data_IF_061633580372
#
_entry.id   IF_061633580372
#
_cell.length_a   1.000
_cell.length_b   1.000
_cell.length_c   1.000
_cell.angle_alpha   90.00
_cell.angle_beta   90.00
_cell.angle_gamma   90.00
#
_symmetry.space_group_name_H-M   'P 1'
#
loop_
_entity.id
_entity.type
_entity.pdbx_description
1 polymer ?
#
# COMPACT_ATOMS: atom_id res chain seq x y z
N UNK A 1 5.67 27.22 -62.22
CA UNK A 1 5.02 27.63 -60.92
C UNK A 1 4.00 26.52 -60.46
N UNK A 2 4.94 25.88 -59.62
CA UNK A 2 4.03 24.74 -58.86
C UNK A 2 4.93 24.94 -57.36
N UNK A 3 3.48 25.03 -56.52
CA UNK A 3 3.73 25.38 -55.35
C UNK A 3 3.49 24.28 -54.74
N UNK A 4 4.54 23.28 -54.27
CA UNK A 4 4.07 22.18 -53.27
C UNK A 4 3.88 22.78 -52.10
N UNK A 5 2.54 22.21 -51.24
CA UNK A 5 2.38 22.24 -50.21
C UNK A 5 2.66 21.36 -49.23
N UNK A 6 3.50 21.45 -48.37
CA UNK A 6 4.06 20.50 -46.91
C UNK A 6 2.95 20.56 -46.14
N UNK A 7 2.47 19.64 -45.98
CA UNK A 7 1.22 19.25 -44.96
C UNK A 7 2.05 19.33 -43.22
N UNK A 8 1.75 20.24 -42.32
CA UNK A 8 2.68 20.18 -40.91
C UNK A 8 2.11 18.14 -40.88
N UNK A 9 3.21 17.60 -39.93
CA UNK A 9 2.94 16.58 -39.82
C UNK A 9 2.58 16.54 -38.57
N UNK A 10 1.37 15.50 -37.59
CA UNK A 10 1.03 16.00 -36.57
C UNK A 10 2.47 15.79 -35.74
N UNK A 11 2.50 16.80 -34.46
CA UNK A 11 3.04 16.55 -33.77
C UNK A 11 3.01 15.68 -32.84
N UNK A 12 3.26 14.45 -32.94
CA UNK A 12 3.21 13.39 -31.58
C UNK A 12 3.43 13.65 -30.50
N UNK A 13 2.56 14.17 -29.23
CA UNK A 13 3.59 14.42 -28.32
C UNK A 13 4.75 13.20 -27.92
N UNK A 14 5.66 13.86 -27.04
CA UNK A 14 6.86 13.26 -27.65
C UNK A 14 6.25 12.01 -26.24
N UNK A 15 6.23 10.92 -26.71
CA UNK A 15 5.86 9.68 -25.47
C UNK A 15 7.21 9.95 -24.76
N UNK A 16 6.99 9.85 -23.70
CA UNK A 16 8.17 9.49 -22.54
C UNK A 16 8.48 8.27 -22.79
N UNK A 17 9.65 7.70 -22.20
CA UNK A 17 10.57 6.16 -22.04
C UNK A 17 9.09 4.90 -22.02
N UNK A 18 9.16 4.11 -22.29
CA UNK A 18 8.47 3.46 -21.77
C UNK A 18 7.62 2.71 -21.04
N UNK A 19 9.62 2.50 -20.49
CA UNK A 19 9.56 1.86 -18.80
C UNK A 19 9.06 2.43 -18.21
N UNK A 20 8.79 4.10 -18.13
CA UNK A 20 8.16 4.91 -17.20
C UNK A 20 6.62 4.64 -17.17
N UNK A 21 6.05 4.90 -18.17
CA UNK A 21 4.76 4.96 -18.50
C UNK A 21 4.26 3.43 -18.02
N UNK A 22 5.05 2.30 -18.38
CA UNK A 22 4.69 1.04 -17.88
C UNK A 22 4.59 1.14 -16.40
N UNK A 23 5.43 1.78 -15.68
CA UNK A 23 6.16 1.45 -13.82
C UNK A 23 5.10 2.58 -13.33
N UNK A 24 4.62 3.99 -14.15
CA UNK A 24 3.53 4.46 -13.74
C UNK A 24 2.26 3.79 -13.98
N UNK A 25 1.65 3.46 -14.91
CA UNK A 25 0.12 2.31 -14.84
C UNK A 25 0.49 1.52 -13.52
N UNK A 26 1.62 1.05 -13.08
CA UNK A 26 1.30 -0.19 -12.30
C UNK A 26 1.68 0.37 -10.88
N UNK A 27 1.93 2.11 -10.62
CA UNK A 27 2.24 2.69 -9.31
C UNK A 27 0.73 2.57 -9.12
N UNK A 28 0.16 3.28 -10.42
CA UNK A 28 -1.81 3.57 -10.46
C UNK A 28 -2.23 2.35 -9.45
N UNK A 29 -2.52 1.48 -10.34
CA UNK A 29 -2.79 0.14 -10.08
C UNK A 29 -3.08 -0.39 -7.99
N UNK A 30 -1.45 -0.52 -7.98
CA UNK A 30 -0.92 -1.05 -6.98
C UNK A 30 -1.19 -0.13 -5.91
N UNK A 31 -1.15 1.11 -6.17
CA UNK A 31 -1.30 2.36 -5.18
C UNK A 31 -2.73 2.22 -4.29
N UNK A 32 -3.63 2.36 -5.44
CA UNK A 32 -5.43 2.79 -5.35
C UNK A 32 -5.55 0.65 -4.33
N UNK A 33 -4.74 -0.22 -4.79
CA UNK A 33 -5.04 -1.72 -3.65
C UNK A 33 -4.77 -1.39 -2.64
N UNK A 34 -3.39 -0.68 -2.62
CA UNK A 34 -2.70 -0.61 -1.43
C UNK A 34 -3.13 0.43 -0.74
N UNK A 35 -3.99 1.57 -0.76
CA UNK A 35 -4.77 2.52 0.08
C UNK A 35 -5.60 2.04 0.16
N UNK A 36 -6.37 1.32 -0.17
CA UNK A 36 -7.70 0.65 0.24
C UNK A 36 -7.54 -0.50 1.47
N UNK A 37 -5.84 -1.24 1.38
CA UNK A 37 -5.82 -2.73 2.21
C UNK A 37 -5.08 -1.59 3.29
N UNK A 38 -4.58 -0.42 3.06
CA UNK A 38 -3.67 0.17 4.40
C UNK A 38 -5.05 0.97 5.47
N UNK A 39 -5.69 1.49 4.25
CA UNK A 39 -6.83 2.09 5.24
C UNK A 39 -7.95 1.31 5.50
N UNK A 40 -7.96 0.44 5.31
CA UNK A 40 -8.99 -0.96 5.94
C UNK A 40 -8.19 -1.48 7.34
N UNK A 41 -6.71 -1.71 6.90
CA UNK A 41 -6.33 -2.18 8.23
C UNK A 41 -6.51 -0.46 9.44
N UNK A 42 -6.14 0.63 9.01
CA UNK A 42 -5.93 1.91 10.17
C UNK A 42 -7.39 1.46 10.38
N UNK A 43 -8.53 1.80 9.96
CA UNK A 43 -10.47 1.69 10.31
C UNK A 43 -9.94 0.82 11.50
N UNK A 44 -9.86 -0.61 10.74
CA UNK A 44 -9.98 -1.90 11.72
C UNK A 44 -9.21 -1.76 13.46
N UNK A 45 -7.63 -1.61 13.13
CA UNK A 45 -7.12 -0.96 14.23
C UNK A 45 -7.65 0.40 15.14
N UNK A 46 -8.21 1.23 14.59
CA UNK A 46 -8.65 2.22 15.01
C UNK A 46 -10.40 2.09 16.26
N UNK A 47 -10.88 0.90 15.38
CA UNK A 47 -12.09 0.00 16.01
C UNK A 47 -11.18 -0.61 17.40
N UNK A 48 -9.93 -1.43 17.05
CA UNK A 48 -9.88 -2.35 18.13
C UNK A 48 -8.82 -1.41 19.66
N UNK A 49 -8.46 -0.73 18.95
CA UNK A 49 -7.79 0.26 20.37
C UNK A 49 -8.83 0.71 20.89
N UNK A 50 -9.94 1.45 20.63
CA UNK A 50 -11.11 2.20 21.05
C UNK A 50 -12.00 0.88 22.04
N UNK A 51 -12.13 -0.38 21.44
CA UNK A 51 -13.09 -1.29 21.93
C UNK A 51 -12.43 -2.05 22.82
N UNK A 52 -10.84 -2.12 22.90
CA UNK A 52 -10.06 -2.50 24.14
C UNK A 52 -9.98 -2.09 25.08
N UNK A 53 -10.15 -2.54 26.33
CA UNK A 53 -10.42 -1.93 27.81
C UNK A 53 -8.73 -2.13 28.04
N UNK A 54 -8.84 -0.75 28.60
CA UNK A 54 -7.30 -0.92 29.49
C UNK A 54 -6.97 -1.95 29.99
N UNK A 55 -7.60 -2.29 30.86
CA UNK A 55 -7.68 -3.59 31.57
C UNK A 55 -6.95 -4.91 31.36
N UNK A 56 -7.35 -4.48 29.97
CA UNK A 56 -7.02 -6.16 29.14
C UNK A 56 -7.26 -7.33 29.00
N UNK A 57 -8.66 -7.38 29.72
CA UNK A 57 -9.78 -8.00 30.04
C UNK A 57 -10.57 -8.26 29.34
N UNK A 58 -10.81 -8.81 28.01
CA UNK A 58 -11.90 -9.01 27.18
C UNK A 58 -13.12 -9.22 27.81
N UNK A 59 -14.03 -8.44 27.81
CA UNK A 59 -15.13 -8.88 28.46
C UNK A 59 -15.92 -10.41 27.42
N UNK A 60 -16.56 -11.24 28.36
CA UNK A 60 -18.00 -12.28 27.36
C UNK A 60 -18.50 -11.76 26.58
N UNK A 61 -18.53 -12.82 25.26
CA UNK A 61 -19.41 -12.42 24.60
C UNK A 61 -20.82 -11.71 24.76
N UNK A 62 -21.16 -11.02 24.34
CA UNK A 62 -22.86 -10.27 25.09
C UNK A 62 -23.09 -10.35 23.69
N UNK A 63 -24.11 -11.12 23.20
CA UNK A 63 -24.91 -11.35 21.94
C UNK A 63 -26.35 -11.24 22.19
N UNK A 64 -26.71 -9.64 22.13
CA UNK A 64 -28.32 -9.33 22.44
C UNK A 64 -29.04 -10.04 21.35
N UNK A 65 -30.46 -10.62 21.73
CA UNK A 65 -31.11 -11.17 20.89
C UNK A 65 -31.54 -10.44 19.85
N UNK A 66 -31.48 -9.01 19.99
CA UNK A 66 -32.22 -8.22 19.28
C UNK A 66 -31.01 -7.19 17.90
N UNK A 67 -29.89 -7.96 18.56
CA UNK A 67 -28.74 -7.70 17.31
C UNK A 67 -28.69 -9.03 16.44
N UNK A 68 -28.73 -10.12 16.90
CA UNK A 68 -29.38 -11.80 16.39
C UNK A 68 -30.05 -11.28 15.13
N UNK A 69 -31.10 -11.10 15.68
CA UNK A 69 -32.53 -11.07 15.00
C UNK A 69 -32.17 -9.70 13.84
N UNK A 70 -31.42 -8.54 14.17
CA UNK A 70 -31.28 -7.10 12.96
C UNK A 70 -30.10 -7.56 11.76
N UNK A 71 -28.65 -8.47 12.27
CA UNK A 71 -28.04 -8.81 11.55
C UNK A 71 -27.92 -10.32 10.92
N UNK A 72 -28.96 -11.06 11.31
CA UNK A 72 -29.65 -12.12 10.60
C UNK A 72 -28.62 -13.15 11.64
N UNK A 73 -28.21 -13.72 12.52
CA UNK A 73 -26.86 -13.80 12.54
C UNK A 73 -27.68 -15.55 13.84
N UNK A 74 -27.09 -16.64 13.82
CA UNK A 74 -27.45 -17.49 15.02
C UNK A 74 -26.79 -17.33 16.32
N UNK A 75 -26.99 -17.62 17.63
CA UNK A 75 -26.14 -17.16 18.65
C UNK A 75 -24.90 -17.68 18.43
N UNK A 76 -24.73 -18.86 17.92
CA UNK A 76 -23.18 -20.01 18.01
C UNK A 76 -22.21 -19.22 17.02
N UNK A 77 -23.04 -18.51 16.19
CA UNK A 77 -22.22 -17.80 14.73
C UNK A 77 -21.67 -16.72 15.87
N UNK A 78 -22.47 -15.87 16.21
CA UNK A 78 -22.13 -14.48 17.03
C UNK A 78 -20.84 -14.95 17.85
N UNK A 79 -21.05 -16.27 19.05
CA UNK A 79 -20.18 -16.19 19.87
C UNK A 79 -18.92 -16.72 19.35
N UNK A 80 -19.00 -17.42 18.13
CA UNK A 80 -17.89 -17.67 17.52
C UNK A 80 -16.92 -16.19 16.96
N UNK A 81 -17.61 -15.39 16.35
CA UNK A 81 -17.15 -14.17 15.83
C UNK A 81 -16.77 -13.38 17.10
N UNK A 82 -17.31 -13.06 18.13
CA UNK A 82 -16.55 -12.40 19.17
C UNK A 82 -15.27 -13.47 19.78
N UNK A 83 -15.15 -15.02 19.86
CA UNK A 83 -14.00 -15.68 20.22
C UNK A 83 -12.94 -15.71 19.47
N UNK A 84 -13.48 -15.56 18.06
CA UNK A 84 -12.02 -15.19 17.60
C UNK A 84 -11.60 -13.64 17.41
N UNK A 85 -12.49 -12.40 17.82
CA UNK A 85 -11.95 -11.44 18.04
C UNK A 85 -11.03 -11.34 19.15
N UNK A 86 -11.58 -11.96 20.33
CA UNK A 86 -10.94 -12.34 21.49
C UNK A 86 -9.66 -12.59 21.46
N UNK A 87 -9.58 -13.58 20.61
CA UNK A 87 -8.19 -14.72 20.48
C UNK A 87 -7.46 -13.65 19.33
N UNK A 88 -7.34 -12.76 18.69
CA UNK A 88 -6.78 -12.02 17.99
C UNK A 88 -6.16 -11.27 18.70
N UNK A 89 -7.04 -9.90 19.84
CA UNK A 89 -7.09 -9.17 20.59
C UNK A 89 -5.53 -9.85 21.83
N UNK A 90 -5.98 -11.03 22.27
CA UNK A 90 -5.10 -11.82 23.24
C UNK A 90 -3.98 -12.25 22.71
N UNK A 91 -3.61 -11.99 21.34
CA UNK A 91 -2.67 -13.13 20.82
C UNK A 91 -1.15 -11.45 20.63
N UNK A 92 -1.55 -10.44 20.77
CA UNK A 92 -1.42 -9.24 20.06
C UNK A 92 -0.39 -9.02 21.70
N UNK A 93 0.83 -8.80 21.67
CA UNK A 93 1.38 -7.28 22.51
C UNK A 93 0.67 -6.16 22.82
N UNK A 94 0.22 -5.37 23.72
CA UNK A 94 -0.34 -4.54 24.04
C UNK A 94 0.00 -2.95 23.04
N UNK A 95 1.39 -2.89 22.26
CA UNK A 95 2.11 -1.70 21.90
C UNK A 95 1.57 -2.29 20.29
N UNK A 96 1.07 -3.43 20.15
CA UNK A 96 1.01 -3.74 18.19
C UNK A 96 -0.33 -2.93 17.75
N UNK A 97 -1.36 -3.40 18.58
CA UNK A 97 -2.45 -2.15 17.44
C UNK A 97 -2.16 -0.85 17.23
N UNK A 98 -1.78 -0.26 18.26
CA UNK A 98 -1.23 1.12 18.34
C UNK A 98 -0.46 1.68 17.25
N UNK A 99 1.25 0.33 17.32
CA UNK A 99 2.05 0.84 16.17
C UNK A 99 1.56 0.56 14.87
N UNK A 100 0.75 -0.89 14.25
CA UNK A 100 -0.01 -1.02 13.53
C UNK A 100 -1.07 0.11 12.82
N UNK A 101 -1.63 0.61 13.36
CA UNK A 101 -2.42 1.86 13.23
C UNK A 101 -1.86 2.80 12.46
N UNK A 102 -0.47 3.77 13.25
CA UNK A 102 -0.01 4.36 12.81
C UNK A 102 0.87 3.97 11.53
N UNK A 103 1.06 2.53 11.38
CA UNK A 103 1.73 2.38 9.94
C UNK A 103 1.12 2.10 9.29
N UNK A 104 -0.36 1.64 9.54
CA UNK A 104 -1.34 1.46 8.32
C UNK A 104 -1.53 3.31 7.74
N UNK A 105 -2.02 4.09 8.57
CA UNK A 105 -2.14 5.26 8.20
C UNK A 105 -0.84 5.83 7.36
N UNK A 106 0.33 5.97 7.68
CA UNK A 106 1.82 6.41 7.37
C UNK A 106 1.49 5.22 5.73
N UNK A 107 1.30 4.47 5.85
CA UNK A 107 1.08 3.58 4.59
C UNK A 107 0.27 3.91 3.41
N UNK A 108 -0.81 4.05 3.86
CA UNK A 108 -1.93 5.05 3.41
C UNK A 108 -1.85 6.28 2.56
N UNK A 109 -1.42 6.78 3.45
CA UNK A 109 -0.68 8.45 2.67
C UNK A 109 0.36 7.99 1.72
N UNK A 110 1.62 7.24 2.26
CA UNK A 110 2.51 7.18 0.97
C UNK A 110 2.12 6.15 -0.24
N UNK A 111 0.94 5.35 0.23
CA UNK A 111 0.40 4.71 -1.18
C UNK A 111 -0.28 5.60 -2.04
N UNK A 112 -0.94 6.22 -1.22
CA UNK A 112 -1.92 7.40 -2.31
C UNK A 112 -1.09 8.57 -3.07
N UNK A 113 -0.05 8.57 -2.69
CA UNK A 113 0.74 9.79 -2.93
C UNK A 113 1.38 8.55 -4.44
N UNK A 114 1.86 7.61 -4.16
CA UNK A 114 2.20 6.82 -5.19
C UNK A 114 1.17 6.73 -6.32
N UNK A 115 0.44 6.84 -6.27
CA UNK A 115 -0.87 7.49 -7.16
C UNK A 115 -0.30 8.55 -7.97
N UNK A 116 0.02 9.50 -7.62
CA UNK A 116 -0.41 11.12 -7.85
C UNK A 116 1.61 10.85 -8.85
N UNK A 117 2.50 10.51 -8.12
CA UNK A 117 3.85 9.64 -8.97
C UNK A 117 3.54 9.40 -10.05
N UNK A 118 2.79 8.00 -10.12
CA UNK A 118 2.44 6.94 -11.09
C UNK A 118 1.59 8.21 -12.34
N UNK A 119 0.72 8.72 -11.97
CA UNK A 119 0.31 9.48 -12.88
C UNK A 119 1.12 10.41 -13.69
N UNK A 120 2.45 11.04 -13.21
CA UNK A 120 3.48 11.84 -13.08
C UNK A 120 4.77 11.43 -14.02
N UNK A 121 4.62 9.92 -14.01
CA UNK A 121 5.54 9.08 -14.52
C UNK A 121 4.80 8.73 -15.91
N UNK A 122 3.61 8.57 -16.03
CA UNK A 122 2.69 8.40 -17.28
C UNK A 122 3.68 9.57 -18.49
N UNK A 123 3.24 10.63 -17.66
CA UNK A 123 3.14 11.42 -18.74
C UNK A 123 4.46 12.29 -18.16
N UNK A 124 5.60 11.37 -18.23
CA UNK A 124 6.94 11.61 -17.87
C UNK A 124 7.54 12.63 -17.65
N UNK A 125 6.79 13.51 -15.93
CA UNK A 125 7.54 14.64 -15.62
C UNK A 125 9.06 14.33 -15.62
N UNK A 126 9.69 15.36 -15.37
CA UNK A 126 11.13 15.35 -15.21
C UNK A 126 11.63 15.02 -13.62
N UNK A 127 10.72 15.66 -12.77
CA UNK A 127 11.11 14.91 -11.18
C UNK A 127 10.07 13.67 -10.63
N UNK A 128 9.86 12.89 -11.24
CA UNK A 128 8.86 12.24 -11.12
C UNK A 128 10.03 10.85 -11.80
N UNK A 129 10.72 10.28 -12.37
CA UNK A 129 11.38 9.55 -11.75
C UNK A 129 12.45 9.42 -10.29
N UNK A 130 12.62 10.44 -10.00
CA UNK A 130 13.72 10.59 -8.65
C UNK A 130 12.34 10.38 -7.67
N UNK A 131 11.61 11.47 -7.61
CA UNK A 131 10.23 10.86 -6.69
C UNK A 131 9.83 9.30 -6.46
N UNK A 132 9.72 8.30 -7.14
CA UNK A 132 9.69 7.49 -7.73
C UNK A 132 10.01 6.55 -6.72
N UNK A 133 11.39 6.66 -7.14
CA UNK A 133 12.49 5.84 -6.33
C UNK A 133 12.12 6.36 -4.71
N UNK A 134 11.64 7.57 -4.69
CA UNK A 134 11.73 7.83 -2.67
C UNK A 134 10.50 7.06 -2.28
N UNK A 135 9.16 7.02 -3.41
CA UNK A 135 8.08 6.66 -2.67
C UNK A 135 8.11 5.03 -2.54
N UNK A 136 8.59 4.97 -3.67
CA UNK A 136 8.35 3.13 -3.72
C UNK A 136 9.69 2.46 -2.72
N UNK A 137 11.07 3.36 -2.26
CA UNK A 137 11.43 2.93 -1.26
C UNK A 137 11.05 3.16 0.10
N UNK A 138 10.15 4.22 0.17
CA UNK A 138 9.70 4.39 1.46
C UNK A 138 8.37 3.54 1.67
N UNK A 139 7.65 2.76 0.75
CA UNK A 139 6.87 1.98 0.80
C UNK A 139 7.45 0.30 1.38
N UNK A 140 8.75 0.19 0.46
CA UNK A 140 9.43 -0.81 1.51
C UNK A 140 9.55 -0.79 2.44
N UNK A 141 10.14 0.51 3.03
CA UNK A 141 10.37 0.45 4.28
C UNK A 141 9.44 0.21 5.31
N UNK A 142 8.40 1.05 4.91
CA UNK A 142 7.15 0.67 5.44
C UNK A 142 6.90 -1.16 5.77
N UNK A 143 7.13 -1.87 4.43
CA UNK A 143 7.08 -3.35 4.42
C UNK A 143 7.51 -3.59 5.79
N UNK A 144 9.30 -3.88 5.40
CA UNK A 144 9.95 -3.87 6.77
C UNK A 144 9.83 -3.54 8.08
N UNK A 145 9.27 -2.59 8.71
CA UNK A 145 9.41 -1.60 9.64
C UNK A 145 7.87 -2.81 10.28
N UNK A 146 7.08 -3.35 9.55
CA UNK A 146 5.72 -3.84 9.38
C UNK A 146 6.07 -5.38 9.46
N UNK A 147 6.99 -6.27 9.19
CA UNK A 147 7.83 -7.53 9.07
C UNK A 147 8.61 -7.56 10.23
N UNK A 148 8.85 -6.45 10.78
CA UNK A 148 9.98 -6.83 12.09
C UNK A 148 8.81 -6.73 13.22
N UNK A 149 7.67 -6.11 13.32
CA UNK A 149 6.93 -5.71 14.15
C UNK A 149 6.02 -7.00 14.08
N UNK A 150 5.34 -8.07 13.41
CA UNK A 150 5.19 -9.23 13.05
C UNK A 150 5.36 -10.44 13.58
N UNK A 151 6.68 -10.10 13.25
CA UNK A 151 7.60 -11.53 13.57
C UNK A 151 7.50 -11.90 15.25
N UNK A 152 7.10 -10.50 15.81
CA UNK A 152 7.54 -10.22 17.05
C UNK A 152 6.08 -10.92 17.74
N UNK A 153 5.17 -11.27 17.38
CA UNK A 153 3.83 -10.96 17.95
C UNK A 153 3.75 -12.36 17.96
N UNK A 154 2.12 -13.02 18.26
CA UNK A 154 1.67 -14.15 18.07
C UNK A 154 1.46 -14.88 17.27
N UNK A 155 1.45 -16.37 16.91
CA UNK A 155 0.83 -16.75 15.63
C UNK A 155 0.15 -16.69 15.44
N UNK A 156 -1.17 -16.00 15.46
CA UNK A 156 -2.21 -16.08 14.78
C UNK A 156 -1.98 -14.69 14.50
N UNK A 157 -1.53 -13.80 14.81
CA UNK A 157 -1.18 -12.70 13.86
C UNK A 157 0.00 -12.18 12.97
N UNK A 158 1.12 -13.30 13.09
CA UNK A 158 1.87 -14.20 12.24
C UNK A 158 1.15 -14.36 10.75
N UNK A 159 0.84 -15.41 10.91
CA UNK A 159 -0.47 -15.93 10.34
C UNK A 159 -1.17 -15.16 9.33
N UNK A 160 -1.63 -14.30 9.77
CA UNK A 160 -2.81 -13.38 9.33
C UNK A 160 -1.46 -12.27 8.25
N UNK A 161 -0.41 -11.53 8.81
CA UNK A 161 0.27 -10.74 8.50
C UNK A 161 1.24 -11.07 7.27
N UNK A 162 2.14 -11.70 7.62
CA UNK A 162 3.35 -12.31 7.61
C UNK A 162 3.64 -12.37 5.71
N UNK A 163 2.66 -13.13 5.35
CA UNK A 163 2.77 -13.38 3.96
C UNK A 163 2.16 -11.85 3.42
N UNK A 164 1.31 -11.27 3.42
CA UNK A 164 0.92 -9.79 2.33
C UNK A 164 1.90 -9.29 2.53
N UNK A 165 2.31 -8.71 4.13
CA UNK A 165 3.75 -8.05 4.17
C UNK A 165 5.04 -8.61 2.93
N UNK A 166 5.26 -9.88 3.09
CA UNK A 166 6.27 -10.06 2.09
C UNK A 166 5.66 -9.91 0.76
N UNK A 167 5.10 -10.13 0.57
CA UNK A 167 4.72 -9.79 -1.43
C UNK A 167 4.60 -8.14 -1.54
N UNK A 168 4.49 -7.81 -0.83
CA UNK A 168 4.31 -5.93 -1.13
C UNK A 168 5.75 -5.67 -1.06
N UNK A 169 6.47 -6.25 0.37
CA UNK A 169 7.80 -5.98 0.50
C UNK A 169 8.58 -6.15 -1.24
N UNK A 170 8.46 -7.43 -1.52
CA UNK A 170 9.09 -7.54 -2.66
C UNK A 170 8.74 -7.01 -4.25
N UNK A 171 7.32 -6.54 -4.49
CA UNK A 171 6.53 -5.37 -5.05
C UNK A 171 7.37 -4.16 -5.32
N UNK A 172 7.35 -3.55 -4.31
CA UNK A 172 7.79 -2.39 -3.91
C UNK A 172 9.63 -2.50 -4.00
N UNK A 173 10.28 -3.07 -3.78
CA UNK A 173 11.71 -3.52 -3.87
C UNK A 173 11.74 -3.86 -5.66
N UNK A 174 11.06 -4.12 -6.43
CA UNK A 174 11.31 -4.36 -7.52
C UNK A 174 10.57 -2.97 -8.10
N UNK A 175 9.74 -2.58 -8.22
CA UNK A 175 9.45 -1.38 -8.20
C UNK A 175 10.48 -0.28 -8.33
N UNK A 176 11.00 -0.48 -6.48
CA UNK A 176 12.26 0.66 -6.64
C UNK A 176 13.49 0.28 -7.65
N UNK A 177 13.69 -0.83 -7.62
CA UNK A 177 14.72 -1.21 -8.46
C UNK A 177 14.26 -0.89 -10.42
N UNK A 178 13.13 -0.96 -11.20
CA UNK A 178 13.08 -0.20 -11.89
C UNK A 178 12.65 0.56 -11.82
N UNK A 179 12.72 1.79 -11.06
CA UNK A 179 12.46 3.17 -11.11
C UNK A 179 14.14 3.32 -11.40
N UNK A 180 15.14 3.30 -10.57
CA UNK A 180 16.20 3.48 -10.27
C UNK A 180 17.13 3.00 -11.77
N UNK A 181 17.27 1.98 -12.14
CA UNK A 181 17.52 1.33 -13.37
C UNK A 181 16.75 2.38 -14.24
N UNK A 182 15.50 2.16 -14.76
CA UNK A 182 14.90 3.36 -15.46
C UNK A 182 15.71 4.64 -15.53
N UNK A 183 15.64 5.37 -14.18
CA UNK A 183 16.35 6.67 -14.36
C UNK A 183 17.84 6.83 -14.50
N UNK A 184 18.55 5.46 -14.21
CA UNK A 184 20.09 5.44 -14.56
C UNK A 184 20.10 5.61 -16.32
N UNK A 185 19.35 4.73 -17.27
CA UNK A 185 19.45 4.60 -18.62
C UNK A 185 19.46 5.48 -19.17
N UNK A 186 18.59 6.66 -18.84
CA UNK A 186 18.10 7.97 -18.95
C UNK A 186 19.17 9.00 -18.93
N UNK A 187 19.71 9.11 -17.93
CA UNK A 187 21.11 9.60 -17.48
C UNK A 187 22.27 9.27 -18.19
N UNK A 188 21.96 8.04 -18.73
CA UNK A 188 23.61 7.74 -19.84
C UNK A 188 22.93 8.22 -21.30
N UNK A 189 21.83 7.99 -21.42
CA UNK A 189 21.29 8.09 -22.92
C UNK A 189 21.23 9.19 -23.68
N UNK A 190 21.44 10.58 -22.69
CA UNK A 190 21.50 12.19 -22.50
C UNK A 190 22.91 12.41 -22.23
N UNK A 191 23.89 12.03 -21.54
CA UNK A 191 25.39 11.88 -21.82
C UNK A 191 26.20 11.46 -22.88
N UNK A 192 25.75 10.28 -23.61
CA UNK A 192 25.85 10.44 -24.85
C UNK A 192 25.47 11.18 -26.21
N UNK A 193 23.99 11.60 -25.66
CA UNK A 193 23.76 12.40 -27.10
C UNK A 193 24.86 14.23 -26.87
N UNK A 194 25.25 14.37 -25.96
CA UNK A 194 26.52 15.40 -25.73
C UNK A 194 28.42 14.76 -26.05
N UNK A 195 28.11 13.89 -26.40
CA UNK A 195 29.37 13.50 -27.21
C UNK A 195 29.35 13.38 -28.60
#
# INVERSE_FOLDING_TARGET
MATSFSNPTPHSPSQGPTWASCLGAVAIVLGVLLTAVHGNEWMKQGVIVQATPASGVVPAAECPEDELEEEGLSLAECEQMVANVQNFILSAPDWFFSFQMKLAFAGTLIAFGSIIIGAALVHYRSWAPTTAVLVFAALAVIDVVGFIAVVNTGPILRSMYLWDILLWFFIHLMMTVGAIVGRQSQIQSSRQSYR
#
